data_IF_950239995181
#
_entry.id   IF_950239995181
#
_cell.length_a   1.000
_cell.length_b   1.000
_cell.length_c   1.000
_cell.angle_alpha   90.00
_cell.angle_beta   90.00
_cell.angle_gamma   90.00
#
_symmetry.space_group_name_H-M   'P 1'
#
loop_
_entity.id
_entity.type
_entity.pdbx_description
1 polymer ?
#
# COMPACT_ATOMS: atom_id res chain seq x y z
N UNK A 1 -5.85 -9.61 -19.36
CA UNK A 1 -6.59 -9.94 -18.61
C UNK A 1 -7.23 -8.30 -17.83
N UNK A 2 -8.65 -8.05 -17.63
CA UNK A 2 -9.08 -6.96 -17.25
C UNK A 2 -8.55 -6.96 -15.58
N UNK A 3 -7.98 -5.98 -14.85
CA UNK A 3 -7.60 -5.61 -14.04
C UNK A 3 -8.43 -6.23 -12.76
N UNK A 4 -9.92 -6.02 -12.99
CA UNK A 4 -10.99 -7.03 -11.65
C UNK A 4 -10.94 -8.58 -11.77
N UNK A 5 -10.51 -9.26 -13.09
CA UNK A 5 -10.62 -10.56 -13.40
C UNK A 5 -9.28 -11.34 -12.14
N UNK A 6 -8.55 -10.54 -12.25
CA UNK A 6 -7.06 -11.00 -11.75
C UNK A 6 -7.59 -10.93 -9.86
N UNK A 7 -8.27 -10.04 -9.67
CA UNK A 7 -8.59 -9.82 -8.04
C UNK A 7 -9.71 -11.17 -8.14
N UNK A 8 -10.64 -11.31 -8.54
CA UNK A 8 -11.79 -12.63 -9.04
C UNK A 8 -10.91 -14.05 -8.96
N UNK A 9 -10.14 -14.35 -9.65
CA UNK A 9 -9.44 -15.22 -9.35
C UNK A 9 -8.96 -15.67 -7.99
N UNK A 10 -7.80 -14.42 -7.57
CA UNK A 10 -7.44 -14.31 -6.53
C UNK A 10 -8.23 -14.92 -5.51
N UNK A 11 -9.77 -14.46 -4.97
CA UNK A 11 -10.45 -14.04 -4.29
C UNK A 11 -11.34 -15.69 -4.37
N UNK A 12 -10.84 -16.45 -5.76
CA UNK A 12 -11.37 -18.04 -5.95
C UNK A 12 -10.25 -18.94 -5.04
N UNK A 13 -9.04 -18.34 -5.29
CA UNK A 13 -7.90 -19.58 -5.14
C UNK A 13 -7.87 -19.08 -3.73
N UNK A 14 -7.89 -18.40 -3.73
CA UNK A 14 -7.58 -18.30 -1.83
C UNK A 14 -8.72 -18.63 -0.57
N UNK A 15 -10.11 -18.75 -1.78
CA UNK A 15 -11.25 -18.92 -1.09
C UNK A 15 -11.80 -18.11 0.16
N UNK A 16 -11.55 -16.73 -0.21
CA UNK A 16 -11.13 -15.68 0.97
C UNK A 16 -11.40 -13.91 0.29
N UNK A 17 -12.45 -13.84 0.68
CA UNK A 17 -12.70 -12.20 -0.24
C UNK A 17 -12.59 -11.20 0.10
N UNK A 18 -11.46 -11.49 1.89
CA UNK A 18 -11.62 -10.17 2.57
C UNK A 18 -10.12 -9.42 2.06
N UNK A 19 -9.85 -8.13 2.45
CA UNK A 19 -9.23 -7.48 1.99
C UNK A 19 -8.12 -6.63 3.44
N UNK A 20 -7.23 -6.84 3.69
CA UNK A 20 -6.05 -5.94 4.57
C UNK A 20 -5.95 -4.75 4.19
N UNK A 21 -6.51 -3.95 5.07
CA UNK A 21 -6.03 -2.46 5.08
C UNK A 21 -4.53 -2.12 5.66
N UNK A 22 -3.88 -1.54 5.04
CA UNK A 22 -2.42 -0.94 5.67
C UNK A 22 -2.36 0.74 5.51
N UNK A 23 -3.44 1.04 6.58
CA UNK A 23 -3.57 2.56 6.82
C UNK A 23 -2.65 2.92 7.90
N UNK A 24 -1.49 2.18 7.65
CA UNK A 24 -0.77 2.15 8.85
C UNK A 24 -0.20 3.96 9.54
N UNK A 25 -0.27 4.46 10.23
CA UNK A 25 0.38 5.29 11.08
C UNK A 25 1.37 5.25 12.02
N UNK A 26 2.58 6.24 12.67
CA UNK A 26 3.07 6.00 13.72
C UNK A 26 2.50 5.64 14.75
N UNK A 27 1.38 6.05 15.66
CA UNK A 27 0.39 5.89 17.11
C UNK A 27 0.04 4.24 16.73
N UNK A 28 -0.13 3.32 15.42
CA UNK A 28 -0.24 1.97 15.38
C UNK A 28 0.69 1.14 15.79
N UNK A 29 1.94 1.48 15.46
CA UNK A 29 3.28 0.88 15.65
C UNK A 29 3.24 0.35 17.05
N UNK A 30 3.92 -1.02 17.46
CA UNK A 30 4.46 -1.02 18.91
C UNK A 30 5.10 -0.16 19.42
N UNK A 31 5.08 -0.04 20.70
CA UNK A 31 6.12 1.01 21.29
C UNK A 31 7.62 0.54 20.87
N UNK A 32 8.23 -0.66 20.61
CA UNK A 32 9.71 -1.42 20.45
C UNK A 32 9.95 -0.58 18.86
N UNK A 33 8.58 -0.64 18.14
CA UNK A 33 9.31 0.18 16.69
C UNK A 33 8.91 1.37 16.88
N UNK A 34 8.53 2.47 17.69
CA UNK A 34 7.83 3.28 18.06
C UNK A 34 9.52 4.53 18.36
N UNK A 35 9.95 3.63 19.82
CA UNK A 35 10.96 4.76 19.78
C UNK A 35 11.63 4.64 19.36
N UNK A 36 12.30 5.83 19.41
CA UNK A 36 13.75 6.91 19.23
C UNK A 36 13.84 6.82 17.02
N UNK A 37 11.79 6.95 16.79
CA UNK A 37 11.67 7.48 15.63
C UNK A 37 11.20 8.97 15.04
N UNK A 38 12.23 9.28 15.83
CA UNK A 38 11.30 10.83 15.99
C UNK A 38 11.90 12.24 14.69
N UNK A 39 12.06 11.25 13.24
CA UNK A 39 11.55 11.77 11.95
C UNK A 39 10.74 11.02 11.27
N UNK A 40 10.68 12.12 10.04
CA UNK A 40 9.52 11.34 9.12
C UNK A 40 10.02 9.95 8.51
N UNK A 41 11.53 9.97 8.15
CA UNK A 41 12.31 9.31 7.33
C UNK A 41 12.53 8.06 8.46
N UNK A 42 12.90 8.50 9.89
CA UNK A 42 12.67 7.22 10.48
C UNK A 42 11.79 6.76 10.73
N UNK A 43 10.16 7.36 11.01
CA UNK A 43 8.69 6.89 10.91
C UNK A 43 8.73 6.02 10.02
N UNK A 44 8.81 6.20 8.80
CA UNK A 44 8.55 5.59 7.42
C UNK A 44 9.11 4.22 7.37
N UNK A 45 10.09 4.05 7.52
CA UNK A 45 11.09 2.82 7.78
C UNK A 45 10.31 2.20 8.77
N UNK A 46 10.15 2.72 10.19
CA UNK A 46 9.21 1.55 11.12
C UNK A 46 7.96 1.32 10.47
N UNK A 47 7.24 2.57 9.71
CA UNK A 47 6.01 1.85 8.84
C UNK A 47 6.42 1.07 8.09
N UNK A 48 7.05 1.30 7.21
CA UNK A 48 7.61 0.12 6.07
C UNK A 48 7.98 -0.99 6.84
N UNK A 49 8.73 -1.48 8.01
CA UNK A 49 8.80 -2.89 8.45
C UNK A 49 7.68 -3.49 9.18
N UNK A 50 6.85 -2.68 10.01
CA UNK A 50 5.52 -3.45 10.29
C UNK A 50 4.48 -3.78 9.23
N UNK A 51 4.54 -3.17 8.15
CA UNK A 51 3.65 -3.53 6.93
C UNK A 51 4.25 -4.49 6.51
N UNK A 52 5.23 -4.89 6.18
CA UNK A 52 6.14 -6.25 5.87
C UNK A 52 5.81 -7.38 6.42
N UNK A 53 5.50 -7.26 7.61
CA UNK A 53 5.78 -8.15 8.95
C UNK A 53 3.97 -8.48 8.69
N UNK A 54 3.03 -7.44 8.51
CA UNK A 54 1.72 -8.06 8.12
C UNK A 54 1.90 -8.35 6.60
N UNK A 55 2.31 -8.44 5.68
CA UNK A 55 1.95 -9.00 4.44
C UNK A 55 2.71 -10.31 4.63
N UNK A 56 3.81 -10.71 5.12
CA UNK A 56 4.33 -11.83 5.11
C UNK A 56 3.67 -12.86 5.58
N UNK A 57 2.45 -12.17 6.95
CA UNK A 57 1.88 -12.94 7.58
C UNK A 57 -0.06 -13.59 6.78
N UNK A 58 0.19 -12.47 5.77
CA UNK A 58 -1.51 -12.91 5.14
C UNK A 58 -1.88 -12.94 4.09
N UNK A 59 0.14 -13.09 2.75
CA UNK A 59 0.12 -13.08 1.94
C UNK A 59 -0.36 -14.56 0.87
N UNK A 60 -0.60 -15.03 2.32
CA UNK A 60 -0.98 -16.91 1.81
C UNK A 60 -2.31 -17.08 3.08
N UNK A 61 -3.33 -15.98 2.82
CA UNK A 61 -4.55 -16.35 3.45
C UNK A 61 -5.51 -15.09 2.67
N UNK A 62 -4.84 -13.80 2.53
CA UNK A 62 -5.74 -12.94 1.76
C UNK A 62 -5.30 -12.69 0.43
N UNK A 63 -6.32 -12.33 -0.57
CA UNK A 63 -6.49 -11.95 -1.97
C UNK A 63 -5.63 -10.78 -1.94
N UNK A 64 -5.33 -9.65 -0.82
CA UNK A 64 -5.59 -8.16 -1.48
C UNK A 64 -5.41 -7.43 -0.41
N UNK A 65 -4.76 -6.36 -0.21
CA UNK A 65 -4.59 -5.39 0.32
C UNK A 65 -5.05 -3.70 0.07
N UNK A 66 -5.22 -3.00 0.75
CA UNK A 66 -5.42 -1.85 0.31
C UNK A 66 -4.56 -0.66 1.37
N UNK A 67 -3.99 -0.05 0.37
CA UNK A 67 -3.08 1.30 1.04
C UNK A 67 -3.45 2.58 0.59
N UNK A 68 -3.50 3.37 1.91
CA UNK A 68 -4.06 4.61 1.72
C UNK A 68 -3.46 5.28 2.04
N UNK A 69 -2.64 6.24 0.86
CA UNK A 69 -1.82 6.87 0.48
C UNK A 69 -1.74 8.28 1.61
N UNK A 70 -2.90 9.19 2.26
CA UNK A 70 -3.12 9.81 2.93
C UNK A 70 -2.27 9.60 4.73
N UNK A 71 -2.27 8.41 4.69
CA UNK A 71 -1.64 7.88 5.86
C UNK A 71 -0.22 8.04 5.58
N UNK A 72 0.07 7.82 4.34
CA UNK A 72 1.60 8.36 4.19
C UNK A 72 1.88 9.45 3.93
N UNK A 73 1.23 9.82 3.16
CA UNK A 73 1.69 11.44 2.94
C UNK A 73 1.64 12.51 3.94
N UNK A 74 1.07 12.31 4.88
CA UNK A 74 1.61 13.05 6.26
C UNK A 74 3.03 13.11 6.87
N UNK A 75 3.72 11.94 5.78
CA UNK A 75 5.20 11.54 6.21
C UNK A 75 6.26 12.43 5.30
N UNK A 76 5.39 12.86 4.69
CA UNK A 76 6.11 13.68 3.31
C UNK A 76 6.84 12.64 2.15
N UNK A 77 8.03 12.93 1.79
CA UNK A 77 8.57 12.49 0.51
C UNK A 77 8.94 10.91 1.02
N UNK A 78 9.28 11.11 2.59
CA UNK A 78 9.32 9.33 2.99
C UNK A 78 8.58 8.65 3.34
N UNK A 79 7.22 9.41 3.28
CA UNK A 79 6.03 8.38 3.80
C UNK A 79 5.42 7.98 2.05
N UNK A 80 5.83 9.11 1.27
CA UNK A 80 5.61 8.65 -0.26
C UNK A 80 6.25 7.19 -0.83
N UNK A 81 7.17 7.59 -0.61
CA UNK A 81 8.50 6.23 -0.75
C UNK A 81 7.81 5.16 0.16
N UNK A 82 7.80 5.29 1.35
CA UNK A 82 7.43 4.47 2.03
C UNK A 82 5.99 3.19 1.32
N UNK A 83 5.08 4.55 1.33
CA UNK A 83 3.70 3.59 0.52
C UNK A 83 4.25 3.13 -1.15
N UNK A 84 5.31 3.47 -1.66
CA UNK A 84 5.77 2.73 -2.96
C UNK A 84 6.43 1.64 -2.74
N UNK A 85 7.33 1.75 -1.78
CA UNK A 85 7.79 0.05 -1.52
C UNK A 85 6.87 -0.60 -0.67
N UNK A 86 5.63 -0.54 0.51
CA UNK A 86 5.10 -1.25 0.55
C UNK A 86 3.95 -1.99 -0.48
N UNK A 87 3.49 -0.68 -1.19
CA UNK A 87 3.09 -1.55 -2.60
C UNK A 87 3.56 -2.41 -3.57
N UNK A 88 5.15 -2.31 -3.87
CA UNK A 88 5.69 -3.18 -4.26
C UNK A 88 5.95 -4.61 -3.38
N UNK A 89 6.49 -4.16 -1.98
CA UNK A 89 6.65 -5.89 -1.76
C UNK A 89 5.21 -6.64 -1.73
N UNK A 90 4.11 -5.95 -1.39
CA UNK A 90 2.89 -6.65 -1.53
C UNK A 90 2.46 -7.81 -2.92
N UNK A 91 2.67 -6.75 -4.18
CA UNK A 91 3.24 -7.13 -5.36
C UNK A 91 4.25 -8.09 -5.54
N UNK A 92 5.44 -8.27 -5.14
CA UNK A 92 6.27 -9.32 -4.93
C UNK A 92 5.91 -10.56 -4.19
N UNK A 93 4.43 -10.51 -3.15
CA UNK A 93 4.27 -11.42 -2.58
C UNK A 93 2.96 -11.97 -3.00
N UNK A 94 3.18 -11.98 -4.39
CA UNK A 94 1.17 -12.11 -5.08
C UNK A 94 0.59 -11.69 -4.92
N UNK A 95 0.15 -10.50 -3.60
CA UNK A 95 -1.15 -9.80 -3.48
C UNK A 95 -1.71 -8.91 -3.89
N UNK A 96 -2.83 -8.68 -4.54
CA UNK A 96 -3.52 -8.00 -5.43
C UNK A 96 -3.66 -6.34 -4.96
N UNK A 97 -2.96 -5.28 -5.31
CA UNK A 97 -2.59 -3.91 -4.20
C UNK A 97 -3.81 -3.17 -4.68
N UNK A 98 -4.34 -2.38 -4.28
CA UNK A 98 -5.51 -1.14 -4.26
C UNK A 98 -4.63 -0.25 -3.71
N UNK A 99 -5.10 0.50 -4.63
CA UNK A 99 -3.71 1.78 -4.20
C UNK A 99 -5.14 3.27 -3.78
N UNK A 100 -5.43 3.25 -2.72
CA UNK A 100 -6.67 4.36 -2.40
C UNK A 100 -5.67 5.87 -2.17
N UNK A 101 -5.90 6.50 -3.54
CA UNK A 101 -5.22 7.95 -4.02
C UNK A 101 -6.30 8.89 -3.38
N UNK A 102 -7.75 8.88 -3.76
CA UNK A 102 -8.53 9.61 -4.39
C UNK A 102 -7.98 10.80 -5.36
N UNK A 103 -7.31 11.05 -6.24
CA UNK A 103 -6.44 11.52 -6.90
C UNK A 103 -7.50 11.79 -8.53
N UNK A 104 -8.38 13.01 -8.31
CA UNK A 104 -9.46 12.95 -9.37
C UNK A 104 -9.12 14.28 -9.78
N UNK A 105 -9.55 14.45 -10.60
CA UNK A 105 -9.62 15.83 -11.46
C UNK A 105 -9.58 16.27 -13.19
N UNK A 106 -10.16 17.26 -13.56
CA UNK A 106 -10.70 17.38 -15.26
C UNK A 106 -9.56 17.66 -15.67
N UNK A 107 -9.56 17.43 -17.45
CA UNK A 107 -8.87 17.61 -18.54
C UNK A 107 -7.61 17.37 -18.19
N UNK A 108 -6.04 18.08 -18.92
CA UNK A 108 -5.08 17.44 -18.44
C UNK A 108 -4.25 16.98 -17.09
N UNK A 109 -4.87 17.63 -16.37
CA UNK A 109 -4.43 17.52 -14.20
C UNK A 109 -5.43 16.27 -14.52
N UNK A 110 -5.81 15.69 -14.96
CA UNK A 110 -6.69 13.96 -14.73
C UNK A 110 -6.01 13.06 -15.28
N UNK A 111 -4.79 13.25 -16.24
CA UNK A 111 -4.07 12.44 -17.16
C UNK A 111 -2.98 12.67 -16.43
N UNK A 112 -2.56 13.35 -15.91
CA UNK A 112 -0.96 12.76 -14.90
C UNK A 112 -1.40 12.20 -13.86
N UNK A 113 -2.34 12.47 -13.00
CA UNK A 113 -2.67 11.57 -11.79
C UNK A 113 -3.24 9.75 -12.37
N UNK A 114 -3.73 9.77 -13.96
CA UNK A 114 -3.80 8.22 -14.34
C UNK A 114 -2.47 8.05 -14.85
N UNK A 115 -1.57 8.96 -15.27
CA UNK A 115 -0.27 8.51 -15.88
C UNK A 115 0.44 7.71 -14.28
N UNK A 116 0.35 8.47 -13.06
CA UNK A 116 0.67 8.21 -11.59
C UNK A 116 0.38 7.22 -11.22
N UNK A 117 -0.84 6.57 -11.00
CA UNK A 117 -1.43 5.34 -10.92
C UNK A 117 -1.63 3.87 -11.70
N UNK A 118 -1.90 4.35 -12.96
CA UNK A 118 -2.61 3.41 -14.05
C UNK A 118 -1.52 3.14 -15.42
N UNK A 119 -0.94 4.15 -15.41
CA UNK A 119 0.00 4.15 -16.25
C UNK A 119 1.49 2.96 -16.24
N UNK A 120 2.19 2.77 -17.39
CA UNK A 120 3.40 1.94 -17.37
C UNK A 120 4.23 1.24 -15.91
N UNK A 121 4.73 2.79 -15.78
CA UNK A 121 5.57 3.04 -14.64
C UNK A 121 4.86 3.02 -13.34
N UNK A 122 3.38 2.94 -12.74
CA UNK A 122 2.77 3.31 -11.28
C UNK A 122 3.57 2.26 -10.75
N UNK A 123 3.30 2.46 -9.64
CA UNK A 123 3.56 1.97 -8.57
C UNK A 123 2.48 0.00 -8.18
#
# INVERSE_FOLDING_TARGET
>A
MPVIDRLIEKIIDTQNPTCVGLDTIADYLPEELRDGADTNAAIAERIFEFNKNIIDNVCDIVPSVKIQIACYEMYGAAGIACFERTANYAKEKDLFVIADGKRNDIGNTAGFYAAAFLGEKAT
#
